data_IF_674624440047
#
_entry.id   IF_674624440047
#
_cell.length_a   1.000
_cell.length_b   1.000
_cell.length_c   1.000
_cell.angle_alpha   90.00
_cell.angle_beta   90.00
_cell.angle_gamma   90.00
#
_symmetry.space_group_name_H-M   'P 1'
#
loop_
_entity.id
_entity.type
_entity.pdbx_description
1 polymer ?
#
# COMPACT_ATOMS: atom_id res chain seq x y z
N UNK A 1 31.80 -0.96 -15.53
CA UNK A 1 32.28 -2.17 -15.59
C UNK A 1 30.90 -3.01 -15.01
N UNK A 2 30.11 -3.92 -16.12
CA UNK A 2 29.00 -4.54 -16.10
C UNK A 2 29.02 -5.30 -15.00
N UNK A 3 28.46 -5.10 -14.36
CA UNK A 3 28.08 -5.99 -12.88
C UNK A 3 27.12 -7.15 -13.48
N UNK A 4 27.51 -8.90 -13.37
CA UNK A 4 25.91 -9.12 -14.05
C UNK A 4 25.21 -9.23 -13.07
N UNK A 5 23.56 -8.65 -13.57
CA UNK A 5 22.70 -9.43 -12.66
C UNK A 5 22.61 -10.76 -12.43
N UNK A 6 21.87 -10.91 -10.93
CA UNK A 6 22.49 -12.79 -10.78
C UNK A 6 21.28 -13.22 -11.59
N UNK A 7 21.83 -14.45 -12.15
CA UNK A 7 20.92 -15.16 -13.09
C UNK A 7 20.44 -16.27 -11.74
N UNK A 8 19.54 -15.68 -10.82
CA UNK A 8 18.83 -16.45 -10.24
C UNK A 8 17.15 -16.26 -10.38
N UNK A 9 16.66 -16.49 -11.28
CA UNK A 9 15.08 -16.76 -11.14
C UNK A 9 14.69 -17.73 -10.07
N UNK A 10 13.66 -17.20 -9.65
CA UNK A 10 12.94 -17.59 -8.06
C UNK A 10 12.98 -19.02 -7.99
N UNK A 11 13.71 -19.59 -7.75
CA UNK A 11 13.73 -21.18 -7.41
C UNK A 11 12.74 -21.54 -6.45
N UNK A 12 11.53 -22.10 -6.52
CA UNK A 12 10.96 -23.22 -5.21
C UNK A 12 11.28 -23.57 -4.96
N UNK A 13 11.54 -23.90 -3.25
CA UNK A 13 11.85 -24.83 -2.67
C UNK A 13 12.28 -26.23 -2.71
N UNK A 14 12.51 -27.33 -3.48
CA UNK A 14 12.47 -28.33 -3.22
C UNK A 14 12.20 -29.66 -2.77
N UNK A 15 12.80 -28.86 -1.54
CA UNK A 15 12.44 -29.85 -0.40
C UNK A 15 12.55 -28.80 0.99
N UNK A 16 12.26 -29.71 2.19
CA UNK A 16 11.43 -28.88 3.96
C UNK A 16 12.99 -28.20 4.13
N UNK A 17 14.19 -28.27 3.74
CA UNK A 17 15.43 -27.75 4.63
C UNK A 17 15.65 -26.48 3.39
N UNK A 18 15.66 -26.42 2.27
CA UNK A 18 15.46 -25.64 1.12
C UNK A 18 14.17 -24.86 1.49
N UNK A 19 13.38 -24.66 1.99
CA UNK A 19 11.79 -23.97 2.61
C UNK A 19 12.15 -23.06 3.70
N UNK A 20 13.04 -24.13 4.76
CA UNK A 20 13.22 -23.41 5.98
C UNK A 20 14.68 -22.90 5.68
N UNK A 21 15.59 -22.50 4.76
CA UNK A 21 16.75 -21.44 4.55
C UNK A 21 16.04 -20.63 3.86
N UNK A 22 14.97 -20.74 3.09
CA UNK A 22 14.29 -19.55 2.84
C UNK A 22 13.47 -18.95 3.43
N UNK A 23 12.79 -19.17 4.34
CA UNK A 23 11.91 -18.33 5.59
C UNK A 23 13.03 -17.77 6.07
N UNK A 24 14.42 -18.45 6.81
CA UNK A 24 15.19 -17.97 7.58
C UNK A 24 15.56 -16.53 7.17
N UNK A 25 16.87 -17.09 5.62
CA UNK A 25 16.72 -15.31 4.99
C UNK A 25 15.82 -14.74 4.58
N UNK A 26 14.27 -14.77 4.59
CA UNK A 26 12.99 -13.85 4.39
C UNK A 26 12.91 -13.29 5.62
N UNK A 27 13.15 -13.73 6.86
CA UNK A 27 12.65 -13.45 8.01
C UNK A 27 13.73 -12.24 8.39
N UNK A 28 15.14 -12.81 7.66
CA UNK A 28 15.86 -11.82 8.61
C UNK A 28 16.06 -10.60 7.45
N UNK A 29 15.77 -10.87 5.99
CA UNK A 29 15.91 -9.64 5.42
C UNK A 29 14.43 -8.48 6.03
N UNK A 30 13.36 -8.97 6.56
CA UNK A 30 12.23 -8.33 6.61
C UNK A 30 12.50 -7.74 7.89
N UNK A 31 13.39 -8.05 9.07
CA UNK A 31 14.29 -7.55 10.16
C UNK A 31 15.36 -6.82 9.75
N UNK A 32 16.02 -6.47 8.65
CA UNK A 32 16.79 -5.24 8.73
C UNK A 32 15.74 -4.34 8.00
N UNK A 33 15.02 -4.62 7.37
CA UNK A 33 13.83 -3.44 6.59
C UNK A 33 13.19 -2.93 7.53
N UNK A 34 12.62 -3.59 8.28
CA UNK A 34 12.09 -3.30 9.59
C UNK A 34 12.89 -2.00 10.46
N UNK A 35 13.99 -2.82 10.60
CA UNK A 35 14.85 -1.78 11.61
C UNK A 35 15.57 -0.42 11.32
N UNK A 36 15.61 -0.70 9.62
CA UNK A 36 15.71 0.65 8.48
C UNK A 36 14.32 1.36 8.38
N UNK A 37 13.44 0.96 8.04
CA UNK A 37 12.28 2.11 8.15
C UNK A 37 11.68 2.72 9.65
N UNK A 38 12.54 1.86 10.92
CA UNK A 38 12.25 2.16 12.52
C UNK A 38 12.94 3.91 12.48
N UNK A 39 14.26 3.24 12.20
CA UNK A 39 15.53 4.53 11.91
C UNK A 39 15.16 5.32 11.54
N UNK A 40 14.61 5.28 10.20
CA UNK A 40 13.93 6.24 9.10
C UNK A 40 12.67 6.95 9.61
N UNK A 41 12.06 6.60 10.86
CA UNK A 41 10.97 7.48 11.98
C UNK A 41 9.68 6.87 11.27
N UNK A 42 9.56 5.65 11.11
CA UNK A 42 8.28 4.82 10.81
C UNK A 42 7.56 4.53 11.37
N UNK A 43 7.53 4.90 13.15
CA UNK A 43 6.65 5.45 14.32
C UNK A 43 6.46 7.03 14.60
N UNK A 44 7.16 8.15 13.69
CA UNK A 44 6.87 9.51 13.91
C UNK A 44 5.79 9.84 13.17
N UNK A 45 5.11 9.24 12.51
CA UNK A 45 3.98 10.06 11.44
C UNK A 45 2.65 9.41 11.70
N UNK A 46 2.05 9.04 12.41
CA UNK A 46 0.98 8.34 12.84
C UNK A 46 0.07 9.61 13.00
N UNK A 47 0.26 10.63 13.43
CA UNK A 47 -0.73 11.36 13.93
C UNK A 47 -0.97 12.50 12.63
N UNK A 48 0.03 12.34 11.91
CA UNK A 48 -0.30 12.84 10.31
C UNK A 48 -0.77 12.45 9.23
N UNK A 49 -0.34 10.57 9.83
CA UNK A 49 -1.39 9.92 8.91
C UNK A 49 -3.07 9.64 9.05
N UNK A 50 -2.99 9.85 10.90
CA UNK A 50 -4.65 9.42 10.82
C UNK A 50 -5.32 10.89 10.76
N UNK A 51 -4.75 11.89 10.62
CA UNK A 51 -5.67 13.52 10.47
C UNK A 51 -5.48 13.55 8.71
N UNK A 52 -4.44 12.96 7.70
CA UNK A 52 -4.16 12.43 6.24
C UNK A 52 -5.65 11.79 5.72
N UNK A 53 -6.15 10.32 6.45
CA UNK A 53 -7.31 9.43 6.41
C UNK A 53 -8.34 10.25 6.69
N UNK A 54 -8.21 10.81 7.70
CA UNK A 54 -9.65 11.26 8.06
C UNK A 54 -10.43 12.60 7.21
N UNK A 55 -9.57 13.18 6.25
CA UNK A 55 -9.77 14.43 5.76
C UNK A 55 -9.17 14.23 4.83
N UNK A 56 -8.43 13.56 4.09
CA UNK A 56 -7.12 13.38 2.42
C UNK A 56 -7.81 14.79 1.83
N UNK A 57 -8.41 15.35 1.46
CA UNK A 57 -9.01 16.79 0.98
C UNK A 57 -9.89 17.62 1.69
N UNK A 58 -9.74 18.78 1.00
CA UNK A 58 -10.92 19.94 1.99
C UNK A 58 -12.05 18.77 0.98
N UNK A 59 -13.24 19.47 1.99
CA UNK A 59 -15.03 18.69 1.63
C UNK A 59 -15.21 19.46 0.15
N UNK A 60 -14.91 20.52 -0.45
CA UNK A 60 -15.49 20.98 -1.63
C UNK A 60 -14.83 20.49 -2.41
N UNK A 61 -13.61 19.92 -2.49
CA UNK A 61 -12.66 19.27 -3.23
C UNK A 61 -12.87 17.87 -3.54
N UNK A 62 -13.44 17.22 -2.44
CA UNK A 62 -14.20 15.70 -2.28
C UNK A 62 -15.68 15.94 -3.01
N UNK A 63 -16.36 17.07 -2.63
CA UNK A 63 -17.52 16.95 -3.33
C UNK A 63 -17.57 17.73 -4.64
N UNK A 64 -16.07 18.17 -5.23
CA UNK A 64 -16.19 18.73 -6.86
C UNK A 64 -15.97 16.79 -8.06
N UNK A 65 -17.02 17.07 -8.92
CA UNK A 65 -16.47 15.65 -9.37
C UNK A 65 -15.60 15.55 -10.33
N UNK A 66 -15.18 16.80 -10.71
CA UNK A 66 -13.96 17.10 -11.85
C UNK A 66 -12.88 16.58 -10.69
N UNK A 67 -12.67 16.90 -9.47
CA UNK A 67 -11.25 16.67 -8.77
C UNK A 67 -11.33 15.03 -8.53
N UNK A 68 -12.72 14.59 -7.72
CA UNK A 68 -12.71 13.15 -8.06
C UNK A 68 -12.42 12.58 -9.19
N UNK A 69 -13.22 12.84 -10.84
CA UNK A 69 -12.25 12.26 -11.84
C UNK A 69 -11.00 12.88 -11.97
N UNK A 70 -10.25 13.44 -11.52
CA UNK A 70 -9.09 13.59 -11.78
C UNK A 70 -8.15 12.61 -11.13
N UNK A 71 -8.56 12.53 -9.50
CA UNK A 71 -8.18 11.42 -8.60
C UNK A 71 -8.12 10.10 -9.50
N UNK A 72 -9.40 9.74 -9.56
CA UNK A 72 -9.86 7.99 -10.24
C UNK A 72 -8.87 8.19 -11.41
N UNK A 73 -8.89 8.86 -12.30
CA UNK A 73 -7.98 8.91 -14.27
C UNK A 73 -6.55 9.06 -13.16
N UNK A 74 -6.11 9.26 -11.99
CA UNK A 74 -4.55 9.48 -12.13
C UNK A 74 -3.96 10.72 -12.33
N UNK A 75 -4.94 11.58 -13.03
CA UNK A 75 -4.28 12.83 -13.28
C UNK A 75 -4.41 14.46 -12.33
N UNK A 76 -4.87 13.66 -11.29
CA UNK A 76 -4.85 14.79 -10.30
C UNK A 76 -3.09 15.40 -9.75
N UNK A 77 -2.82 16.72 -9.94
CA UNK A 77 -1.26 17.19 -10.06
C UNK A 77 -0.57 16.99 -8.61
N UNK A 78 -1.15 16.96 -7.60
CA UNK A 78 -0.28 16.72 -6.57
C UNK A 78 -0.76 14.70 -6.03
N UNK A 79 0.68 14.60 -6.73
CA UNK A 79 0.37 12.64 -6.87
C UNK A 79 0.48 12.19 -5.09
N UNK A 80 1.48 12.69 -4.25
CA UNK A 80 1.35 12.32 -2.80
C UNK A 80 -0.29 12.57 -2.60
N UNK A 81 -0.72 13.96 -2.36
CA UNK A 81 -2.05 13.62 -2.67
C UNK A 81 -3.00 12.92 -2.73
N UNK A 82 -2.93 12.28 -4.24
CA UNK A 82 -3.86 11.53 -4.50
C UNK A 82 -3.78 9.96 -4.70
N UNK A 83 -2.28 9.62 -3.74
CA UNK A 83 -1.81 8.72 -3.37
C UNK A 83 -2.82 8.51 -1.32
N UNK A 84 -3.12 9.71 -0.70
CA UNK A 84 -3.67 9.99 0.21
C UNK A 84 -5.20 9.34 0.05
N UNK A 85 -5.76 9.89 -0.75
CA UNK A 85 -7.11 9.56 -0.94
C UNK A 85 -7.13 8.54 -1.13
N UNK A 86 -6.56 8.09 -2.39
CA UNK A 86 -6.32 5.93 -2.31
C UNK A 86 -6.30 5.48 -1.23
N UNK A 87 -5.59 5.75 -0.29
CA UNK A 87 -5.21 5.03 0.82
C UNK A 87 -6.44 4.89 2.27
N UNK A 88 -6.52 6.60 2.31
CA UNK A 88 -8.11 6.97 2.63
C UNK A 88 -9.02 5.96 2.48
N UNK A 89 -9.39 5.87 1.01
CA UNK A 89 -10.68 5.20 0.53
C UNK A 89 -10.34 3.62 0.60
N UNK A 90 -9.25 3.24 0.77
CA UNK A 90 -8.60 1.80 1.01
C UNK A 90 -9.56 1.61 2.57
N UNK A 91 -8.55 2.19 3.36
CA UNK A 91 -9.25 2.03 4.61
C UNK A 91 -10.87 1.97 5.24
N UNK A 92 -11.48 3.28 4.59
CA UNK A 92 -12.45 3.33 5.31
C UNK A 92 -13.58 2.37 4.30
N UNK A 93 -13.32 2.01 3.01
CA UNK A 93 -14.16 1.00 2.33
C UNK A 93 -14.35 -0.77 3.45
N UNK A 94 -12.61 -0.88 4.29
CA UNK A 94 -12.56 -2.02 4.62
C UNK A 94 -13.40 -1.83 5.69
N UNK A 95 -13.17 -0.81 6.52
CA UNK A 95 -13.66 -0.59 7.86
C UNK A 95 -15.85 -0.29 7.76
N UNK A 96 -15.37 -0.09 6.00
CA UNK A 96 -17.16 -0.38 6.26
C UNK A 96 -17.70 -2.03 6.05
N UNK A 97 -16.78 -2.46 5.43
CA UNK A 97 -16.89 -3.75 5.11
C UNK A 97 -16.64 -4.62 6.27
N UNK A 98 -15.95 -4.46 7.48
CA UNK A 98 -15.85 -4.43 8.58
C UNK A 98 -16.98 -4.65 9.17
N UNK A 99 -17.26 -3.62 9.29
CA UNK A 99 -19.00 -3.54 9.90
C UNK A 99 -20.14 -3.99 9.64
N UNK A 100 -20.48 -4.46 8.01
CA UNK A 100 -21.26 -4.57 7.70
C UNK A 100 -21.30 -6.54 8.01
N UNK A 101 -19.82 -7.01 7.78
CA UNK A 101 -19.57 -7.83 8.41
C UNK A 101 -20.15 -8.38 10.13
N UNK A 102 -20.42 -7.31 10.69
CA UNK A 102 -20.47 -7.07 12.17
C UNK A 102 -22.54 -7.63 11.90
N UNK A 103 -22.68 -6.51 10.83
CA UNK A 103 -24.39 -7.09 10.79
C UNK A 103 -24.67 -8.44 10.01
N UNK A 104 -24.13 -9.01 9.59
CA UNK A 104 -24.39 -10.34 9.44
C UNK A 104 -23.95 -11.70 10.38
N UNK A 105 -23.46 -10.81 11.34
CA UNK A 105 -23.26 -11.77 12.79
C UNK A 105 -21.64 -12.28 13.43
N UNK A 106 -20.77 -11.32 12.35
CA UNK A 106 -19.47 -10.94 12.83
C UNK A 106 -19.28 -10.87 14.39
N UNK A 107 -18.10 -11.63 15.22
CA UNK A 107 -18.45 -10.89 16.18
C UNK A 107 -17.51 -9.42 16.40
N UNK A 108 -17.70 -8.62 17.38
CA UNK A 108 -17.27 -7.78 18.02
C UNK A 108 -15.75 -7.56 17.60
N UNK A 109 -15.38 -8.50 18.07
CA UNK A 109 -13.42 -8.91 18.25
C UNK A 109 -13.17 -8.85 16.51
N UNK A 110 -13.37 -9.66 16.15
CA UNK A 110 -12.90 -10.13 14.66
C UNK A 110 -13.25 -8.44 13.89
N UNK A 111 -14.40 -7.59 14.06
CA UNK A 111 -14.68 -6.38 12.97
C UNK A 111 -13.81 -5.33 13.73
N UNK A 112 -13.11 -5.33 15.38
CA UNK A 112 -12.22 -4.71 15.30
C UNK A 112 -10.89 -5.00 15.02
N UNK A 113 -10.51 -6.42 15.36
CA UNK A 113 -9.57 -6.47 14.67
C UNK A 113 -9.12 -6.44 13.40
N UNK A 114 -9.68 -6.35 12.54
CA UNK A 114 -9.64 -6.06 10.85
C UNK A 114 -9.54 -4.76 10.58
N UNK A 115 -10.40 -3.53 11.45
CA UNK A 115 -10.07 -2.12 11.33
C UNK A 115 -9.32 -1.81 11.86
N UNK A 116 -8.43 -2.46 12.81
CA UNK A 116 -7.27 -1.98 13.70
C UNK A 116 -5.72 -2.51 12.83
N UNK A 117 -6.10 -3.82 11.67
CA UNK A 117 -4.97 -4.58 10.96
C UNK A 117 -5.11 -3.28 9.63
N UNK A 118 -6.78 -3.10 8.88
CA UNK A 118 -6.26 -2.18 7.76
C UNK A 118 -5.82 -0.99 8.55
N UNK A 119 -6.03 -0.19 9.47
CA UNK A 119 -5.52 0.92 9.64
C UNK A 119 -3.39 0.59 9.91
N UNK A 120 -3.28 -0.28 10.62
CA UNK A 120 -1.94 -0.58 10.60
C UNK A 120 -1.30 -1.02 9.30
N UNK A 121 -1.88 -1.65 8.18
CA UNK A 121 -1.28 -1.69 6.98
C UNK A 121 -0.93 -0.51 6.11
N UNK A 122 -2.03 0.51 5.95
CA UNK A 122 -2.32 1.68 5.46
C UNK A 122 -1.49 2.51 6.13
N UNK A 123 -0.98 2.26 7.29
CA UNK A 123 0.34 3.18 7.91
C UNK A 123 1.05 3.00 7.58
N UNK A 124 1.85 1.78 7.17
CA UNK A 124 3.29 1.35 7.29
C UNK A 124 3.35 1.75 5.33
N UNK A 125 2.16 1.54 4.61
CA UNK A 125 2.07 1.64 3.26
C UNK A 125 1.94 3.30 2.64
N UNK A 126 1.34 3.80 3.38
CA UNK A 126 1.87 5.91 3.64
C UNK A 126 3.06 6.08 3.99
N UNK A 127 3.64 5.52 5.08
CA UNK A 127 4.92 6.03 5.83
C UNK A 127 6.07 5.43 4.38
N UNK A 128 5.86 4.56 4.13
CA UNK A 128 6.71 3.71 2.95
C UNK A 128 6.88 4.89 1.42
N UNK A 129 5.49 4.85 1.04
CA UNK A 129 5.29 5.95 -0.43
C UNK A 129 5.81 7.31 -0.36
N UNK A 130 5.07 8.28 1.07
CA UNK A 130 5.08 9.64 1.51
C UNK A 130 6.30 10.14 1.93
N UNK A 131 6.39 9.33 3.42
CA UNK A 131 7.48 9.92 4.34
C UNK A 131 9.19 9.36 4.13
N UNK A 132 9.03 7.74 3.64
CA UNK A 132 10.31 7.26 3.98
C UNK A 132 11.54 7.75 3.12
N UNK A 133 12.56 8.27 3.47
CA UNK A 133 13.60 8.91 2.43
C UNK A 133 14.49 7.18 1.44
N UNK A 134 14.00 6.48 1.74
CA UNK A 134 14.14 5.47 1.20
C UNK A 134 13.96 5.17 -0.07
N UNK A 135 14.21 5.06 -1.09
CA UNK A 135 13.20 4.88 -2.70
C UNK A 135 12.91 3.64 -2.76
N UNK A 136 13.66 2.27 -2.43
CA UNK A 136 13.04 0.87 -2.57
C UNK A 136 11.64 0.79 -1.55
N UNK A 137 11.56 1.80 -0.83
CA UNK A 137 10.41 1.18 0.32
C UNK A 137 8.89 1.69 -0.63
N UNK A 138 8.87 2.53 -1.35
CA UNK A 138 8.07 3.13 -2.04
C UNK A 138 7.63 2.04 -3.45
N UNK A 139 9.03 1.43 -3.59
CA UNK A 139 8.87 0.34 -4.73
C UNK A 139 8.01 -1.12 -4.24
N UNK A 140 8.40 -1.62 -2.90
CA UNK A 140 8.06 -2.52 -2.07
C UNK A 140 6.62 -2.33 -2.45
N UNK A 141 5.74 -1.14 -1.25
CA UNK A 141 4.66 -0.51 -1.65
C UNK A 141 3.69 -0.93 -3.04
N UNK A 142 5.12 -0.49 -4.32
CA UNK A 142 4.29 -0.41 -5.77
C UNK A 142 3.67 -1.80 -5.53
N UNK A 143 4.85 -2.87 -5.54
CA UNK A 143 4.26 -3.87 -5.45
C UNK A 143 3.25 -5.24 -4.97
N UNK A 144 2.92 -4.70 -3.59
CA UNK A 144 2.30 -4.87 -2.71
C UNK A 144 0.67 -4.23 -2.80
N UNK A 145 0.94 -2.95 -3.86
CA UNK A 145 -0.82 -2.47 -3.87
C UNK A 145 -1.30 -2.90 -5.34
N UNK A 146 -0.03 -3.73 -6.13
CA UNK A 146 -0.68 -4.38 -7.62
C UNK A 146 -0.81 -5.71 -7.01
N UNK A 147 -0.12 -6.47 -5.91
CA UNK A 147 -0.48 -7.84 -5.61
C UNK A 147 -1.85 -7.59 -4.70
N UNK A 148 -2.50 -6.70 -3.74
CA UNK A 148 -3.83 -6.48 -3.45
C UNK A 148 -4.68 -6.03 -4.16
N UNK A 149 -4.63 -5.21 -5.43
CA UNK A 149 -5.66 -5.32 -6.78
C UNK A 149 -5.90 -6.92 -7.61
N UNK A 150 -4.97 -7.37 -7.74
CA UNK A 150 -5.02 -8.67 -8.04
C UNK A 150 -5.97 -9.58 -7.33
N UNK A 151 -5.55 -9.85 -5.59
CA UNK A 151 -6.71 -10.13 -4.56
C UNK A 151 -7.63 -10.10 -4.53
N UNK A 152 -7.77 -8.79 -4.31
CA UNK A 152 -9.31 -7.66 -4.24
C UNK A 152 -10.28 -8.35 -5.42
N UNK A 153 -9.88 -8.01 -6.90
CA UNK A 153 -10.76 -8.21 -7.79
C UNK A 153 -10.86 -9.40 -8.27
N UNK A 154 -10.12 -10.46 -7.52
CA UNK A 154 -10.62 -11.85 -7.88
C UNK A 154 -11.83 -12.07 -6.70
N UNK A 155 -11.31 -11.56 -5.42
CA UNK A 155 -12.53 -11.36 -4.19
C UNK A 155 -13.39 -11.02 -4.55
N UNK A 156 -13.83 -9.91 -5.56
CA UNK A 156 -15.00 -9.70 -5.91
C UNK A 156 -15.77 -9.95 -6.63
N UNK A 157 -15.16 -10.87 -7.48
CA UNK A 157 -15.64 -12.12 -8.56
C UNK A 157 -15.74 -13.21 -7.86
N UNK A 158 -15.56 -13.40 -6.88
CA UNK A 158 -16.27 -15.03 -6.43
C UNK A 158 -17.27 -14.81 -5.42
N UNK A 159 -17.40 -13.15 -5.13
CA UNK A 159 -18.21 -12.54 -3.75
C UNK A 159 -19.34 -11.70 -4.68
N UNK A 160 -19.80 -12.07 -6.17
CA UNK A 160 -20.91 -11.05 -6.63
C UNK A 160 -22.16 -12.01 -6.39
N UNK A 161 -21.84 -12.91 -5.63
CA UNK A 161 -23.27 -13.67 -4.83
C UNK A 161 -24.04 -12.86 -4.47
N UNK A 162 -23.26 -12.55 -3.17
CA UNK A 162 -23.71 -11.36 -2.71
C UNK A 162 -23.41 -9.54 -2.86
N UNK A 163 -23.88 -9.02 -3.39
CA UNK A 163 -23.95 -7.73 -4.15
C UNK A 163 -23.60 -6.64 -3.11
N UNK A 164 -23.58 -6.54 -2.03
CA UNK A 164 -22.64 -5.48 -1.05
C UNK A 164 -21.35 -5.92 -0.59
N UNK A 165 -21.45 -6.84 0.04
CA UNK A 165 -19.76 -6.79 -0.26
C UNK A 165 -19.26 -7.16 -1.27
N UNK A 166 -19.39 -7.70 -2.52
CA UNK A 166 -18.85 -7.51 -3.61
C UNK A 166 -18.78 -5.95 -4.32
N UNK A 167 -19.66 -5.01 -3.75
CA UNK A 167 -19.43 -3.64 -4.01
C UNK A 167 -18.42 -3.25 -3.29
N UNK A 168 -18.22 -3.41 -2.08
CA UNK A 168 -16.79 -2.63 -1.38
C UNK A 168 -15.77 -3.32 -1.72
N UNK A 169 -15.68 -4.47 -1.62
CA UNK A 169 -14.21 -5.02 -2.12
C UNK A 169 -13.91 -4.38 -4.18
N UNK A 170 -14.98 -3.98 -4.79
CA UNK A 170 -14.98 -4.19 -5.83
C UNK A 170 -14.34 -1.97 -6.01
N UNK A 171 -15.12 -1.21 -5.28
CA UNK A 171 -14.43 0.01 -4.75
C UNK A 171 -13.52 -0.11 -4.38
N UNK A 172 -12.73 -1.02 -2.89
CA UNK A 172 -11.58 -1.22 -2.68
C UNK A 172 -10.25 -1.29 -3.60
N UNK A 173 -10.60 -2.49 -4.68
CA UNK A 173 -10.21 -2.66 -5.80
C UNK A 173 -9.20 -1.52 -6.21
N UNK A 174 -10.46 -0.36 -7.11
CA UNK A 174 -10.41 0.40 -7.60
C UNK A 174 -9.11 1.91 -6.72
N UNK A 175 -10.10 2.24 -5.47
CA UNK A 175 -9.02 2.56 -4.30
C UNK A 175 -7.17 2.24 -4.44
N UNK A 176 -7.00 0.73 -4.58
CA UNK A 176 -5.75 0.11 -4.42
C UNK A 176 -4.88 -0.11 -6.31
N UNK A 177 -5.70 -0.07 -6.96
CA UNK A 177 -4.97 0.49 -8.28
C UNK A 177 -4.99 1.64 -8.28
N UNK A 178 -5.54 2.76 -7.72
CA UNK A 178 -5.38 4.50 -7.47
C UNK A 178 -3.81 4.15 -7.00
N UNK A 179 -3.79 3.69 -5.85
CA UNK A 179 -2.76 3.42 -5.03
C UNK A 179 -1.53 3.22 -5.37
N UNK A 180 -1.92 1.99 -6.46
CA UNK A 180 -0.10 1.66 -7.04
C UNK A 180 0.48 2.57 -8.44
N UNK A 181 -1.16 3.41 -8.72
CA UNK A 181 -0.86 4.16 -10.00
C UNK A 181 -0.03 5.65 -9.28
N UNK A 182 -0.72 6.32 -8.34
CA UNK A 182 -0.01 7.11 -7.72
C UNK A 182 1.70 7.02 -7.10
N UNK A 183 1.61 5.90 -6.60
CA UNK A 183 2.82 5.24 -6.22
C UNK A 183 3.72 5.33 -7.46
N UNK A 184 3.86 4.55 -8.79
CA UNK A 184 4.51 4.40 -8.99
C UNK A 184 4.95 6.01 -10.02
N UNK A 185 3.87 7.22 -9.99
CA UNK A 185 4.01 8.71 -10.68
C UNK A 185 5.31 9.30 -9.31
N UNK A 186 4.98 9.02 -8.19
CA UNK A 186 5.90 9.60 -7.13
C UNK A 186 7.34 8.90 -7.11
N UNK A 187 7.35 7.38 -7.47
CA UNK A 187 8.94 6.82 -7.69
C UNK A 187 9.10 7.72 -8.72
N UNK A 188 8.60 7.71 -10.18
CA UNK A 188 9.30 8.35 -11.34
C UNK A 188 9.75 10.35 -11.36
N UNK A 189 8.61 11.03 -10.53
CA UNK A 189 9.48 11.97 -10.12
C UNK A 189 10.70 11.77 -9.05
N UNK A 190 10.81 10.44 -8.17
CA UNK A 190 11.94 10.72 -7.61
C UNK A 190 13.23 10.01 -7.89
N UNK A 191 12.86 9.34 -9.34
CA UNK A 191 14.09 8.64 -9.86
C UNK A 191 14.44 9.77 -11.17
N UNK A 192 13.69 10.54 -11.78
CA UNK A 192 13.56 11.50 -12.24
C UNK A 192 14.15 13.37 -11.64
N UNK A 193 14.21 13.03 -10.53
CA UNK A 193 15.01 14.59 -10.24
C UNK A 193 16.27 14.04 -9.62
N UNK A 194 16.91 12.63 -9.51
CA UNK A 194 18.16 12.56 -9.39
C UNK A 194 18.78 11.86 -10.85
N UNK A 195 19.93 12.21 -10.81
CA UNK A 195 20.87 11.36 -12.04
C UNK A 195 20.92 9.88 -10.93
N UNK A 196 20.57 8.43 -11.36
CA UNK A 196 21.36 7.78 -10.67
C UNK A 196 22.86 7.92 -10.61
N UNK A 197 23.48 8.18 -10.08
CA UNK A 197 25.07 8.08 -9.68
C UNK A 197 25.27 8.46 -8.42
N UNK A 198 26.09 6.59 -8.03
CA UNK A 198 25.62 6.59 -6.90
C UNK A 198 26.56 7.12 -5.48
N UNK A 199 25.29 7.90 -4.94
CA UNK A 199 25.78 8.11 -3.64
C UNK A 199 26.18 7.52 -2.65
N UNK A 200 27.63 7.12 -2.91
CA UNK A 200 28.42 6.25 -2.38
C UNK A 200 28.60 6.71 -0.97
N UNK A 201 28.45 6.20 -0.16
CA UNK A 201 28.65 6.71 1.44
C UNK A 201 29.44 7.37 1.71
N UNK A 202 29.75 8.50 1.88
CA UNK A 202 30.52 9.48 1.90
C UNK A 202 30.29 10.11 3.40
N UNK A 203 31.54 9.14 3.98
CA UNK A 203 32.21 9.40 5.51
C UNK A 203 31.72 9.19 6.49
#
# INVERSE_FOLDING_TARGET
ANSPMPEGGFKLPQNMDEAKALARKSGAFIQEQFVAAKEAGLFSYFKEFFTDIAMPLPLEKLKDKTTMQQLVLVQYPDHEQGFIVGVAGTVWLESLGALFNFLFGASPAYVIFEIVYALLVAYVLYFMVTKSPVAKHAEYALYLFVFYTVLNAWETFTSLIFILPALFIGCKTICSAICSAYTYNIMKKKKGAVPLEDVEIAQ
#
